data_IF_773517386322
#
_entry.id   IF_773517386322
#
_cell.length_a   1.000
_cell.length_b   1.000
_cell.length_c   1.000
_cell.angle_alpha   90.00
_cell.angle_beta   90.00
_cell.angle_gamma   90.00
#
_symmetry.space_group_name_H-M   'P 1'
#
loop_
_entity.id
_entity.type
_entity.pdbx_description
1 polymer ?
#
# COMPACT_ATOMS: atom_id res chain seq x y z
N UNK A 1 -45.30 -35.69 89.41
CA UNK A 1 -43.53 -35.03 88.46
C UNK A 1 -44.14 -34.51 87.69
N UNK A 2 -44.54 -33.62 86.71
CA UNK A 2 -43.52 -32.59 86.94
C UNK A 2 -43.57 -31.72 85.16
N UNK A 3 -44.20 -30.48 85.73
CA UNK A 3 -43.66 -28.90 86.03
C UNK A 3 -43.11 -28.37 84.74
N UNK A 4 -43.23 -27.44 84.21
CA UNK A 4 -42.34 -26.05 83.84
C UNK A 4 -41.83 -26.48 82.29
N UNK A 5 -41.56 -25.21 81.29
CA UNK A 5 -41.95 -24.04 81.03
C UNK A 5 -42.30 -23.42 80.24
N UNK A 6 -42.59 -21.85 80.33
CA UNK A 6 -42.63 -20.98 79.06
C UNK A 6 -41.23 -20.65 78.27
N UNK A 7 -41.66 -20.19 77.31
CA UNK A 7 -40.26 -19.74 76.58
C UNK A 7 -40.39 -18.78 75.51
N UNK A 8 -41.12 -17.32 75.92
CA UNK A 8 -40.76 -16.54 74.46
C UNK A 8 -39.61 -16.53 73.96
N UNK A 9 -39.80 -16.45 72.33
CA UNK A 9 -38.82 -15.54 71.48
C UNK A 9 -39.22 -14.85 70.49
N UNK A 10 -39.61 -12.99 71.38
CA UNK A 10 -39.09 -11.84 70.42
C UNK A 10 -38.66 -12.01 68.98
N UNK A 11 -39.57 -11.74 68.08
CA UNK A 11 -39.86 -11.23 66.43
C UNK A 11 -38.20 -10.10 66.53
N UNK A 12 -37.10 -10.55 66.16
CA UNK A 12 -36.33 -9.54 65.74
C UNK A 12 -36.49 -9.08 64.41
N UNK A 13 -37.46 -8.25 63.88
CA UNK A 13 -37.80 -7.85 62.60
C UNK A 13 -36.21 -6.99 62.38
N UNK A 14 -35.15 -7.31 61.86
CA UNK A 14 -34.31 -6.66 61.01
C UNK A 14 -35.34 -5.98 59.92
N UNK A 15 -36.17 -5.00 60.22
CA UNK A 15 -36.08 -3.94 59.19
C UNK A 15 -34.68 -3.10 59.35
N UNK A 16 -33.82 -3.80 58.35
CA UNK A 16 -32.68 -3.13 57.57
C UNK A 16 -33.92 -2.02 57.00
N UNK A 17 -33.89 -1.23 56.68
CA UNK A 17 -34.32 0.11 55.77
C UNK A 17 -33.08 0.00 55.08
N UNK A 18 -33.12 -0.42 54.00
CA UNK A 18 -32.73 -0.32 52.66
C UNK A 18 -33.60 1.10 52.24
N UNK A 19 -32.60 2.27 53.15
CA UNK A 19 -33.40 3.72 52.21
C UNK A 19 -32.62 3.26 50.84
N UNK A 20 -33.34 2.80 49.53
CA UNK A 20 -33.26 3.26 48.09
C UNK A 20 -33.48 5.19 48.42
N UNK A 21 -31.83 5.55 48.07
CA UNK A 21 -31.65 6.94 47.91
C UNK A 21 -32.55 6.91 46.45
N UNK A 22 -33.37 6.89 45.80
CA UNK A 22 -33.94 7.48 45.09
C UNK A 22 -33.40 8.81 44.80
N UNK A 23 -32.41 9.20 44.50
CA UNK A 23 -31.62 9.97 43.94
C UNK A 23 -32.40 10.69 43.08
N UNK A 24 -33.71 11.42 43.05
CA UNK A 24 -34.46 12.55 41.94
C UNK A 24 -32.95 12.86 41.15
N UNK A 25 -33.34 12.48 39.86
CA UNK A 25 -32.77 12.84 38.93
C UNK A 25 -32.41 14.52 38.85
N UNK A 26 -31.24 15.06 39.40
CA UNK A 26 -30.73 16.74 39.59
C UNK A 26 -31.27 17.08 38.06
N UNK A 27 -31.50 18.23 37.41
CA UNK A 27 -31.43 18.68 36.60
C UNK A 27 -29.88 18.86 35.98
N UNK A 28 -29.03 19.48 36.99
CA UNK A 28 -27.22 19.24 37.05
C UNK A 28 -27.38 17.89 36.19
N UNK A 29 -27.45 16.76 36.79
CA UNK A 29 -27.19 15.29 36.24
C UNK A 29 -27.58 15.06 34.61
N UNK A 30 -28.85 15.40 34.35
CA UNK A 30 -29.15 15.97 32.70
C UNK A 30 -27.91 16.47 31.64
N UNK A 31 -27.90 18.10 32.56
CA UNK A 31 -27.17 18.34 31.69
C UNK A 31 -25.44 18.32 31.58
N UNK A 32 -25.10 17.42 32.87
CA UNK A 32 -23.57 16.87 32.41
C UNK A 32 -23.93 15.62 31.55
N UNK A 33 -24.81 14.67 31.94
CA UNK A 33 -25.03 13.73 31.03
C UNK A 33 -25.05 13.87 29.59
N UNK A 34 -25.45 15.38 28.90
CA UNK A 34 -25.74 15.79 27.59
C UNK A 34 -24.35 16.22 27.59
N UNK A 35 -23.71 17.09 28.43
CA UNK A 35 -22.39 17.43 27.93
C UNK A 35 -21.47 16.18 27.64
N UNK A 36 -21.21 15.13 28.55
CA UNK A 36 -20.33 13.84 28.19
C UNK A 36 -20.90 13.12 26.73
N UNK A 37 -21.83 13.13 26.43
CA UNK A 37 -22.64 12.84 25.29
C UNK A 37 -22.17 13.11 23.73
N UNK A 38 -22.86 14.66 24.08
CA UNK A 38 -22.08 15.57 23.14
C UNK A 38 -20.17 15.76 22.79
N UNK A 39 -19.41 15.53 23.88
CA UNK A 39 -18.13 15.68 23.66
C UNK A 39 -17.96 13.95 23.10
N UNK A 40 -18.29 13.17 23.48
CA UNK A 40 -18.40 11.56 23.36
C UNK A 40 -18.78 11.29 21.31
N UNK A 41 -19.76 12.46 21.08
CA UNK A 41 -20.15 11.92 19.73
C UNK A 41 -18.98 13.05 18.73
N UNK A 42 -18.79 14.06 19.36
CA UNK A 42 -17.88 14.79 18.32
C UNK A 42 -16.82 14.30 18.16
N UNK A 43 -16.00 13.44 19.07
CA UNK A 43 -14.61 12.66 18.85
C UNK A 43 -15.24 11.51 18.27
N UNK A 44 -16.41 10.70 18.40
CA UNK A 44 -16.93 9.46 17.15
C UNK A 44 -16.46 10.16 15.80
N UNK A 45 -17.27 10.85 15.58
CA UNK A 45 -17.26 11.31 14.45
C UNK A 45 -15.57 12.32 14.02
N UNK A 46 -14.61 12.53 14.62
CA UNK A 46 -13.41 12.93 14.45
C UNK A 46 -12.72 11.55 14.04
N UNK A 47 -12.99 10.85 14.25
CA UNK A 47 -11.97 9.45 14.59
C UNK A 47 -12.81 8.91 13.15
N UNK A 48 -14.00 8.99 12.55
CA UNK A 48 -14.47 8.33 11.07
C UNK A 48 -13.59 9.16 10.69
N UNK A 49 -13.72 10.62 10.46
CA UNK A 49 -12.94 11.21 9.64
C UNK A 49 -11.35 10.52 9.38
N UNK A 50 -10.98 10.42 10.12
CA UNK A 50 -9.83 10.26 10.27
C UNK A 50 -9.61 9.31 9.50
N UNK A 51 -9.98 7.73 9.83
CA UNK A 51 -10.40 6.53 9.61
C UNK A 51 -10.37 6.49 7.80
N UNK A 52 -12.02 7.08 7.27
CA UNK A 52 -11.82 7.12 5.69
C UNK A 52 -11.16 7.71 5.20
N UNK A 53 -10.31 8.89 5.75
CA UNK A 53 -9.06 9.32 4.69
C UNK A 53 -7.72 8.32 4.62
N UNK A 54 -7.65 7.76 5.97
CA UNK A 54 -6.77 6.63 5.99
C UNK A 54 -6.82 5.46 5.19
N UNK A 55 -8.49 5.32 5.13
CA UNK A 55 -8.23 4.14 4.09
C UNK A 55 -8.51 4.31 2.57
N UNK A 56 -8.67 5.32 2.10
CA UNK A 56 -8.30 6.34 1.13
C UNK A 56 -6.79 6.19 0.25
N UNK A 57 -6.40 6.66 1.37
CA UNK A 57 -4.91 6.63 1.07
C UNK A 57 -4.10 5.55 1.14
N UNK A 58 -4.35 4.66 1.70
CA UNK A 58 -3.95 2.81 1.48
C UNK A 58 -4.35 2.42 0.23
N UNK A 59 -5.62 2.76 -0.09
CA UNK A 59 -6.18 2.17 -1.60
C UNK A 59 -5.48 2.80 -2.92
N UNK A 60 -5.30 3.78 -2.40
CA UNK A 60 -4.70 4.64 -3.80
C UNK A 60 -3.11 3.76 -3.97
N UNK A 61 -2.90 3.57 -2.75
CA UNK A 61 -1.11 3.37 -2.65
C UNK A 61 -1.12 1.58 -3.37
N UNK A 62 -1.86 1.04 -3.11
CA UNK A 62 -2.42 -0.53 -3.04
C UNK A 62 -2.81 -0.15 -4.73
N UNK A 63 -3.51 0.45 -5.22
CA UNK A 63 -3.66 0.43 -6.41
C UNK A 63 -2.40 0.75 -7.89
N UNK A 64 -1.81 1.99 -7.09
CA UNK A 64 -0.49 1.96 -7.86
C UNK A 64 0.32 0.61 -7.73
N UNK A 65 0.95 0.23 -6.41
CA UNK A 65 1.23 -1.45 -6.12
C UNK A 65 1.04 -2.32 -7.41
N UNK A 66 -0.41 -2.56 -7.27
CA UNK A 66 -0.91 -3.46 -8.63
C UNK A 66 -0.86 -2.92 -9.65
N UNK A 67 -0.52 -1.57 -10.19
CA UNK A 67 -0.75 -0.96 -11.72
C UNK A 67 1.30 -1.37 -12.11
N UNK A 68 2.06 -0.50 -11.08
CA UNK A 68 3.57 -0.80 -11.60
C UNK A 68 3.92 -2.46 -11.47
N UNK A 69 3.18 -3.56 -11.14
CA UNK A 69 3.62 -4.70 -10.57
C UNK A 69 3.03 -5.58 -12.10
N UNK A 70 1.66 -5.29 -12.75
CA UNK A 70 1.18 -5.58 -13.85
C UNK A 70 1.97 -4.91 -14.67
N UNK A 71 2.56 -3.76 -15.15
CA UNK A 71 3.56 -2.69 -16.18
C UNK A 71 4.99 -3.73 -16.16
N UNK A 72 5.53 -3.91 -14.65
CA UNK A 72 6.79 -4.77 -14.29
C UNK A 72 6.73 -6.25 -15.25
N UNK A 73 5.68 -6.92 -15.02
CA UNK A 73 5.62 -8.34 -15.43
C UNK A 73 5.05 -8.06 -17.09
N UNK A 74 4.56 -7.29 -17.78
CA UNK A 74 4.70 -6.56 -18.91
C UNK A 74 5.91 -6.20 -19.29
N UNK A 75 6.62 -5.72 -19.24
CA UNK A 75 8.07 -5.27 -19.30
C UNK A 75 8.97 -6.88 -19.26
N UNK A 76 9.38 -7.29 -18.69
CA UNK A 76 9.54 -8.79 -18.03
C UNK A 76 9.34 -9.45 -19.01
N UNK A 77 8.10 -9.72 -19.69
CA UNK A 77 7.54 -10.75 -20.81
C UNK A 77 8.50 -10.80 -22.15
N UNK A 78 8.78 -11.47 -22.48
CA UNK A 78 9.83 -11.58 -23.85
C UNK A 78 8.83 -11.60 -24.93
N UNK A 79 7.80 -12.16 -24.68
CA UNK A 79 6.49 -12.31 -25.95
C UNK A 79 5.86 -11.33 -26.44
N UNK A 80 5.65 -10.06 -25.13
CA UNK A 80 4.68 -8.85 -25.40
C UNK A 80 5.59 -8.04 -25.55
N UNK A 81 7.11 -7.81 -24.89
CA UNK A 81 8.17 -7.06 -25.26
C UNK A 81 9.04 -7.60 -25.34
N UNK A 82 9.83 -7.50 -26.93
CA UNK A 82 10.93 -7.94 -27.25
C UNK A 82 11.65 -6.89 -27.11
N UNK A 83 13.15 -7.79 -26.92
CA UNK A 83 14.11 -6.80 -26.25
C UNK A 83 15.02 -6.29 -27.31
N UNK A 84 14.98 -4.90 -27.70
CA UNK A 84 15.54 -4.01 -28.49
C UNK A 84 17.02 -3.72 -28.14
N UNK A 85 17.98 -3.93 -28.60
CA UNK A 85 19.49 -3.36 -28.17
C UNK A 85 19.76 -1.77 -28.05
N UNK A 86 20.02 -1.00 -27.62
CA UNK A 86 20.11 0.55 -27.82
C UNK A 86 18.80 1.19 -27.46
N UNK A 87 17.77 0.63 -27.03
CA UNK A 87 16.24 1.25 -26.57
C UNK A 87 16.95 2.30 -25.72
N UNK A 88 15.80 3.16 -26.48
CA UNK A 88 15.61 5.27 -25.51
C UNK A 88 14.00 5.00 -24.82
N UNK A 89 13.69 5.68 -24.16
CA UNK A 89 12.38 5.90 -23.65
C UNK A 89 11.39 5.87 -24.84
N UNK A 90 11.45 6.93 -26.06
CA UNK A 90 10.53 6.24 -27.30
C UNK A 90 10.78 4.89 -28.27
N UNK A 91 11.73 3.80 -28.01
CA UNK A 91 11.85 2.64 -28.61
C UNK A 91 10.88 1.61 -27.62
N UNK A 92 10.39 1.40 -26.71
CA UNK A 92 9.28 0.82 -25.93
C UNK A 92 8.04 1.81 -26.04
N UNK A 93 6.87 1.21 -26.53
CA UNK A 93 6.01 1.14 -26.35
C UNK A 93 4.92 0.59 -25.73
N UNK A 94 4.38 0.83 -24.02
CA UNK A 94 3.60 -0.09 -23.57
C UNK A 94 2.12 0.26 -23.98
N UNK A 95 1.10 -0.50 -24.45
CA UNK A 95 -0.10 0.20 -24.33
C UNK A 95 -0.52 0.46 -23.26
N UNK A 96 -1.55 1.62 -23.71
CA UNK A 96 -2.50 1.90 -22.80
C UNK A 96 -4.05 1.52 -23.94
N UNK A 97 -4.82 1.37 -22.96
CA UNK A 97 -5.01 0.50 -21.83
C UNK A 97 -4.03 -1.01 -21.56
N UNK A 98 -2.93 -1.08 -20.62
CA UNK A 98 -2.41 -2.46 -20.65
C UNK A 98 -3.48 -3.56 -19.75
N UNK A 99 -3.81 -4.54 -20.71
CA UNK A 99 -4.49 -5.65 -20.26
C UNK A 99 -5.97 -4.73 -19.10
N UNK A 100 -6.52 -3.88 -19.37
CA UNK A 100 -7.75 -3.22 -19.01
C UNK A 100 -7.51 -2.43 -18.36
N UNK A 101 -6.26 -2.13 -17.49
CA UNK A 101 -5.62 -1.15 -16.74
C UNK A 101 -5.16 0.15 -17.68
N UNK A 102 -5.61 1.62 -17.26
CA UNK A 102 -5.90 2.69 -17.93
C UNK A 102 -4.36 2.77 -17.13
N UNK A 103 -3.56 3.26 -18.13
CA UNK A 103 -2.22 3.97 -17.25
C UNK A 103 -1.89 5.28 -17.62
N UNK A 104 -1.82 6.18 -16.44
CA UNK A 104 -1.49 7.26 -15.97
C UNK A 104 0.11 7.68 -15.31
N UNK A 105 1.65 7.73 -15.80
CA UNK A 105 1.38 8.76 -17.28
C UNK A 105 1.12 7.50 -18.55
N UNK A 106 0.20 7.69 -19.72
CA UNK A 106 -0.10 6.67 -20.55
C UNK A 106 0.94 5.87 -21.21
N UNK A 107 2.37 6.51 -21.05
CA UNK A 107 3.65 5.72 -21.27
C UNK A 107 4.30 5.67 -19.99
N UNK A 108 4.47 4.69 -19.30
CA UNK A 108 5.13 4.83 -17.59
C UNK A 108 6.74 4.58 -17.48
N UNK A 109 7.54 4.25 -18.70
CA UNK A 109 8.74 4.46 -18.90
C UNK A 109 9.27 5.68 -18.52
N UNK A 110 10.18 5.98 -17.71
CA UNK A 110 10.22 6.92 -17.01
C UNK A 110 11.82 7.45 -17.84
N UNK A 111 12.84 6.17 -18.05
CA UNK A 111 14.11 6.31 -17.96
C UNK A 111 14.71 4.85 -18.55
N UNK A 112 15.38 4.74 -19.31
CA UNK A 112 16.30 3.14 -19.91
C UNK A 112 17.71 3.72 -19.52
N UNK A 113 18.63 2.84 -19.29
CA UNK A 113 19.53 2.84 -19.06
C UNK A 113 20.79 1.67 -19.39
N UNK A 114 21.62 1.76 -20.03
CA UNK A 114 22.84 0.71 -20.29
C UNK A 114 23.49 0.55 -18.75
N UNK A 115 23.64 -0.55 -18.35
CA UNK A 115 24.21 -0.67 -16.97
C UNK A 115 25.75 -0.42 -17.53
N UNK A 116 26.36 0.36 -16.58
CA UNK A 116 27.64 0.96 -16.87
C UNK A 116 28.58 0.03 -16.67
N UNK A 117 28.48 -1.07 -15.51
CA UNK A 117 29.05 -2.40 -14.48
C UNK A 117 28.59 -3.22 -14.26
N UNK A 118 27.62 -4.11 -15.08
CA UNK A 118 26.87 -5.53 -15.19
C UNK A 118 28.21 -6.46 -15.01
N UNK A 119 28.84 -6.76 -14.36
CA UNK A 119 29.95 -7.88 -13.59
C UNK A 119 29.26 -8.83 -14.09
N UNK A 120 29.10 -10.00 -15.49
CA UNK A 120 28.96 -11.22 -15.23
C UNK A 120 29.26 -11.67 -14.32
N UNK A 121 28.33 -12.69 -13.77
CA UNK A 121 28.14 -14.16 -12.84
C UNK A 121 29.13 -14.88 -13.75
N UNK A 122 28.46 -15.38 -15.13
CA UNK A 122 28.64 -16.53 -15.86
C UNK A 122 29.34 -15.99 -17.57
N UNK A 123 29.77 -16.40 -18.24
CA UNK A 123 30.44 -16.22 -19.64
C UNK A 123 29.56 -16.62 -20.93
N UNK A 124 28.49 -15.29 -21.00
CA UNK A 124 27.66 -15.79 -22.39
C UNK A 124 28.03 -14.85 -22.99
N UNK A 125 28.43 -15.23 -24.33
CA UNK A 125 28.88 -14.22 -25.66
C UNK A 125 27.88 -13.37 -25.71
N UNK A 126 28.21 -11.66 -25.80
CA UNK A 126 27.62 -10.73 -26.01
C UNK A 126 26.43 -10.88 -27.43
N UNK A 127 25.01 -10.50 -27.21
CA UNK A 127 23.89 -10.97 -27.64
C UNK A 127 24.03 -10.62 -29.75
N UNK A 128 24.99 -9.45 -29.68
CA UNK A 128 25.62 -9.04 -30.39
C UNK A 128 26.88 -8.98 -30.80
N UNK A 129 27.59 -8.43 -31.82
CA UNK A 129 29.19 -8.78 -31.89
C UNK A 129 29.73 -7.16 -31.36
N UNK A 130 30.27 -6.92 -30.42
CA UNK A 130 30.81 -6.11 -29.88
C UNK A 130 32.02 -7.12 -29.62
N UNK A 131 32.39 -7.90 -30.55
CA UNK A 131 33.17 -8.93 -29.97
C UNK A 131 34.64 -8.37 -29.79
N UNK A 132 35.17 -7.32 -30.38
CA UNK A 132 36.34 -6.69 -29.65
C UNK A 132 36.53 -5.75 -28.97
N UNK A 133 35.38 -5.76 -27.55
CA UNK A 133 34.96 -4.85 -26.80
C UNK A 133 35.13 -5.88 -25.32
N UNK A 134 36.13 -5.79 -24.66
CA UNK A 134 35.87 -6.46 -23.25
C UNK A 134 34.70 -5.47 -22.27
N UNK A 135 34.25 -4.18 -22.64
CA UNK A 135 33.73 -3.30 -21.71
C UNK A 135 32.56 -3.00 -22.50
N UNK A 136 31.10 -3.45 -23.14
CA UNK A 136 30.35 -2.57 -23.44
C UNK A 136 29.75 -1.32 -23.31
N UNK A 137 29.26 0.15 -24.16
CA UNK A 137 29.75 1.00 -24.16
C UNK A 137 28.71 1.43 -23.14
N UNK A 138 29.35 2.57 -22.67
CA UNK A 138 27.94 3.12 -21.50
C UNK A 138 26.78 4.38 -22.42
N UNK A 139 26.98 4.00 -23.67
CA UNK A 139 26.43 4.74 -24.53
C UNK A 139 25.98 4.17 -25.80
N UNK A 140 25.26 3.95 -26.57
CA UNK A 140 24.94 3.38 -28.08
C UNK A 140 25.70 4.58 -28.90
N UNK A 141 26.39 4.56 -29.53
CA UNK A 141 27.02 5.05 -30.70
C UNK A 141 25.87 5.35 -31.91
N UNK A 142 26.11 6.26 -32.30
CA UNK A 142 25.11 6.62 -33.85
C UNK A 142 25.44 5.25 -34.67
N UNK A 143 26.45 4.80 -34.78
CA UNK A 143 26.77 3.92 -35.78
C UNK A 143 27.23 2.14 -34.92
N UNK A 144 26.71 1.92 -34.13
CA UNK A 144 26.79 0.77 -33.64
C UNK A 144 25.27 0.52 -32.62
N UNK A 145 24.62 -0.75 -33.05
CA UNK A 145 22.90 -1.01 -31.89
C UNK A 145 23.90 -2.24 -30.86
N UNK A 146 24.53 -2.00 -30.49
CA UNK A 146 25.51 -3.35 -29.60
C UNK A 146 25.31 -2.87 -28.03
N UNK A 147 24.53 -3.48 -27.41
CA UNK A 147 24.74 -3.69 -26.34
C UNK A 147 25.28 -4.97 -25.53
N UNK A 148 24.97 -5.12 -24.12
CA UNK A 148 24.92 -6.36 -23.11
C UNK A 148 23.83 -6.90 -22.84
N UNK A 149 23.06 -6.82 -23.77
CA UNK A 149 21.54 -7.54 -24.06
C UNK A 149 21.02 -8.00 -22.81
N UNK A 150 21.21 -6.65 -22.07
CA UNK A 150 20.34 -6.28 -20.57
C UNK A 150 20.47 -4.51 -20.34
N UNK A 151 19.26 -3.83 -20.55
CA UNK A 151 19.01 -3.13 -20.06
C UNK A 151 17.99 -2.30 -18.25
N UNK A 152 18.68 -1.69 -17.59
CA UNK A 152 17.54 -1.08 -16.73
C UNK A 152 16.52 0.20 -17.31
N UNK A 153 14.93 -0.52 -16.74
CA UNK A 153 14.01 0.57 -17.06
C UNK A 153 13.38 0.87 -15.72
N UNK A 154 13.47 2.59 -15.98
CA UNK A 154 12.77 2.78 -14.65
C UNK A 154 11.22 3.22 -15.17
N UNK A 155 10.06 2.51 -14.29
CA UNK A 155 8.80 2.47 -14.58
C UNK A 155 8.68 3.75 -13.25
N UNK A 156 7.41 4.55 -13.50
CA UNK A 156 6.51 5.36 -13.14
C UNK A 156 4.75 5.12 -13.53
N UNK A 157 4.45 4.58 -12.37
CA UNK A 157 2.99 5.00 -11.87
C UNK A 157 2.67 6.24 -10.85
N UNK A 158 1.42 6.68 -11.65
CA UNK A 158 1.39 8.01 -11.17
C UNK A 158 -0.52 8.17 -10.86
N UNK A 159 -0.91 8.48 -9.52
CA UNK A 159 -2.47 9.35 -9.51
C UNK A 159 -2.39 10.35 -8.98
N UNK A 160 -3.49 11.32 -8.95
CA UNK A 160 -3.68 12.66 -8.50
C UNK A 160 -2.61 13.22 -7.59
N UNK A 161 -2.59 12.38 -6.50
CA UNK A 161 -1.25 13.03 -5.87
C UNK A 161 -0.34 12.87 -5.45
N UNK A 162 0.04 11.23 -5.91
CA UNK A 162 1.12 10.34 -5.59
C UNK A 162 1.69 9.51 -7.06
N UNK A 163 2.86 9.03 -7.04
CA UNK A 163 3.56 8.44 -7.86
C UNK A 163 4.86 7.46 -7.14
N UNK A 164 4.23 6.21 -7.72
CA UNK A 164 5.72 5.03 -7.30
C UNK A 164 6.70 4.82 -8.54
N UNK A 165 7.59 5.09 -8.60
CA UNK A 165 8.86 4.29 -9.63
C UNK A 165 9.64 2.81 -9.25
N UNK A 166 9.66 2.26 -10.15
CA UNK A 166 10.42 0.50 -9.88
C UNK A 166 11.32 0.80 -10.98
N UNK A 167 12.55 -0.08 -10.55
CA UNK A 167 13.49 -0.43 -11.55
C UNK A 167 12.90 -2.22 -12.31
N UNK A 168 13.01 -2.41 -13.26
CA UNK A 168 13.35 -3.63 -13.79
C UNK A 168 13.86 -3.22 -14.81
N UNK A 169 14.48 -5.13 -14.79
CA UNK A 169 15.69 -5.16 -15.66
C UNK A 169 15.21 -6.45 -16.89
N UNK A 170 15.57 -5.77 -18.09
CA UNK A 170 14.90 -6.13 -19.58
C UNK A 170 15.97 -6.99 -20.13
N UNK A 171 15.99 -8.51 -20.01
CA UNK A 171 17.85 -8.91 -21.12
C UNK A 171 16.73 -9.21 -22.17
N UNK A 172 17.61 -9.77 -22.98
CA UNK A 172 17.49 -10.37 -24.93
C UNK A 172 17.08 -12.21 -24.65
N UNK A 173 17.42 -12.62 -23.34
CA UNK A 173 17.13 -14.31 -23.49
C UNK A 173 15.87 -14.62 -22.62
#
# INVERSE_FOLDING_TARGET
MMRHEVGARRCKSSTGLRRSREAGFTLVDVVVAIAVISIGVVGIAYGFSALTRSAVITQDQAQLEVTIRHISDYVRDKNRLVYQPCATTSTYAIPNPLDGVTLNPPNPIGAIALPASVTRGISIPPLEDCTTKVVAPATCPANHLCDWGVQEIRLSASSLARSLTRVVWKGNT
#
